data_IF_328243028763
#
_entry.id   IF_328243028763
#
_cell.length_a   1.000
_cell.length_b   1.000
_cell.length_c   1.000
_cell.angle_alpha   90.00
_cell.angle_beta   90.00
_cell.angle_gamma   90.00
#
_symmetry.space_group_name_H-M   'P 1'
#
loop_
_entity.id
_entity.type
_entity.pdbx_description
1 polymer ?
#
# COMPACT_ATOMS: atom_id res chain seq x y z
N UNK A 1 28.90 -69.01 34.92
CA UNK A 1 27.40 -68.64 34.37
C UNK A 1 27.78 -66.74 34.54
N UNK A 2 27.73 -66.00 33.75
CA UNK A 2 27.32 -64.53 33.85
C UNK A 2 26.68 -64.67 32.65
N UNK A 3 25.71 -63.37 32.97
CA UNK A 3 24.59 -63.27 32.06
C UNK A 3 24.80 -62.10 31.16
N UNK A 4 24.87 -62.33 29.81
CA UNK A 4 25.04 -61.23 29.31
C UNK A 4 23.91 -60.29 28.66
N UNK A 5 24.18 -58.86 29.02
CA UNK A 5 23.73 -57.66 29.05
C UNK A 5 22.77 -57.77 27.62
N UNK A 6 21.52 -58.12 27.67
CA UNK A 6 20.59 -57.82 26.05
C UNK A 6 20.64 -56.38 26.06
N UNK A 7 21.51 -55.42 24.92
CA UNK A 7 21.28 -54.23 24.90
C UNK A 7 19.71 -54.02 24.12
N UNK A 8 18.84 -53.42 24.73
CA UNK A 8 17.28 -52.86 24.06
C UNK A 8 17.68 -52.14 22.96
N UNK A 9 16.73 -52.74 21.75
CA UNK A 9 16.50 -51.69 20.68
C UNK A 9 15.48 -50.70 21.04
N UNK A 10 15.69 -49.01 21.03
CA UNK A 10 15.16 -48.12 21.57
C UNK A 10 15.77 -47.02 21.79
N UNK A 11 16.86 -46.43 21.81
CA UNK A 11 17.23 -45.27 22.23
C UNK A 11 16.77 -44.59 20.84
N UNK A 12 15.51 -43.69 20.87
CA UNK A 12 15.58 -42.56 20.25
C UNK A 12 16.54 -41.77 20.23
N UNK A 13 17.16 -41.11 19.53
CA UNK A 13 18.78 -40.26 19.86
C UNK A 13 18.07 -38.98 19.73
N UNK A 14 17.66 -38.29 21.01
CA UNK A 14 17.53 -37.08 20.82
C UNK A 14 18.57 -35.76 21.05
N UNK A 15 19.15 -36.01 19.76
CA UNK A 15 20.11 -34.82 19.52
C UNK A 15 19.55 -33.54 19.35
N UNK A 16 20.07 -32.61 20.88
CA UNK A 16 19.47 -31.37 20.55
C UNK A 16 20.29 -30.31 19.37
N UNK A 17 21.24 -30.94 19.01
CA UNK A 17 21.51 -29.85 17.92
C UNK A 17 20.80 -29.48 16.26
N UNK A 18 20.05 -30.73 16.05
CA UNK A 18 18.89 -30.50 15.34
C UNK A 18 18.29 -29.87 15.46
N UNK A 19 17.87 -29.85 16.66
CA UNK A 19 16.02 -28.88 17.15
C UNK A 19 16.86 -27.79 16.88
N UNK A 20 17.68 -27.29 17.48
CA UNK A 20 18.00 -25.39 17.72
C UNK A 20 18.50 -25.37 16.19
N UNK A 21 18.77 -25.55 15.35
CA UNK A 21 19.27 -25.75 13.99
C UNK A 21 18.00 -25.67 12.94
N UNK A 22 17.23 -26.60 13.26
CA UNK A 22 15.72 -26.70 12.28
C UNK A 22 15.20 -25.34 13.42
N UNK A 23 15.20 -24.62 14.64
CA UNK A 23 14.07 -23.74 14.72
C UNK A 23 15.02 -22.64 14.50
N UNK A 24 16.51 -22.52 14.58
CA UNK A 24 17.08 -21.44 13.37
C UNK A 24 16.86 -21.00 12.50
N UNK A 25 16.61 -22.42 11.35
CA UNK A 25 16.28 -22.29 10.04
C UNK A 25 14.68 -21.70 9.89
N UNK A 26 13.90 -22.04 10.82
CA UNK A 26 12.61 -21.81 10.50
C UNK A 26 12.24 -20.45 11.36
N UNK A 27 13.31 -19.82 12.14
CA UNK A 27 13.06 -18.25 12.64
C UNK A 27 13.50 -17.29 11.44
N UNK A 28 14.40 -17.97 10.67
CA UNK A 28 15.04 -17.03 9.71
C UNK A 28 14.43 -16.71 8.41
N UNK A 29 13.20 -18.28 8.20
CA UNK A 29 12.57 -18.13 7.17
C UNK A 29 11.47 -17.57 7.53
N UNK A 30 10.53 -17.83 8.61
CA UNK A 30 9.36 -16.82 9.43
C UNK A 30 9.88 -15.04 8.80
N UNK A 31 11.21 -14.69 9.46
CA UNK A 31 11.44 -13.22 9.70
C UNK A 31 11.18 -12.60 8.46
N UNK A 32 12.43 -13.14 6.79
CA UNK A 32 12.15 -12.86 5.93
C UNK A 32 10.70 -13.38 5.10
N UNK A 33 10.09 -13.90 5.20
CA UNK A 33 8.10 -14.18 4.91
C UNK A 33 7.78 -12.71 5.40
N UNK A 34 7.70 -12.51 6.66
CA UNK A 34 7.21 -11.35 7.58
C UNK A 34 7.71 -9.95 6.85
N UNK A 35 9.37 -9.61 6.73
CA UNK A 35 9.41 -8.90 5.62
C UNK A 35 9.12 -9.05 4.26
N UNK A 36 8.77 -9.82 3.37
CA UNK A 36 8.19 -9.67 2.18
C UNK A 36 6.67 -9.11 2.32
N UNK A 37 5.81 -10.04 3.38
CA UNK A 37 4.31 -9.67 3.64
C UNK A 37 4.63 -8.25 3.36
N UNK A 38 5.29 -7.49 4.55
CA UNK A 38 5.44 -6.04 4.72
C UNK A 38 5.41 -5.26 3.52
N UNK A 39 6.65 -5.50 2.71
CA UNK A 39 6.63 -5.03 1.69
C UNK A 39 5.66 -4.86 0.20
N UNK A 40 5.09 -5.65 0.79
CA UNK A 40 3.87 -6.24 -0.94
C UNK A 40 2.91 -5.34 -0.52
N UNK A 41 2.56 -5.07 0.79
CA UNK A 41 1.25 -4.34 1.88
C UNK A 41 2.01 -3.05 1.35
N UNK A 42 2.82 -2.30 1.43
CA UNK A 42 3.25 -1.18 1.63
C UNK A 42 3.46 -0.74 0.02
N UNK A 43 4.08 -1.76 -0.84
CA UNK A 43 3.61 -1.53 -2.49
C UNK A 43 1.72 -1.62 -3.37
N UNK A 44 1.15 -2.54 -2.29
CA UNK A 44 -0.13 -2.17 -3.09
C UNK A 44 -0.77 -1.10 -2.53
N UNK A 45 -0.88 -0.47 -1.22
CA UNK A 45 -0.85 1.17 -0.71
C UNK A 45 -0.63 1.91 -1.77
N UNK A 46 0.56 2.00 -2.36
CA UNK A 46 1.26 3.00 -2.92
C UNK A 46 0.55 3.54 -4.31
N UNK A 47 0.26 2.13 -4.85
CA UNK A 47 -0.70 1.95 -6.52
C UNK A 47 -1.97 2.31 -6.32
N UNK A 48 -3.05 1.83 -4.79
CA UNK A 48 -4.41 2.10 -4.45
C UNK A 48 -4.97 3.67 -4.56
N UNK A 49 -4.05 4.77 -4.29
CA UNK A 49 -4.39 5.82 -4.10
C UNK A 49 -4.58 6.73 -5.81
N UNK A 50 -4.74 6.25 -6.92
CA UNK A 50 -4.66 6.62 -7.77
C UNK A 50 -6.07 7.02 -8.68
N UNK A 51 -7.24 6.24 -8.39
CA UNK A 51 -8.22 6.55 -8.80
C UNK A 51 -8.88 8.21 -8.65
N UNK A 52 -8.71 9.14 -9.15
CA UNK A 52 -9.53 10.04 -9.08
C UNK A 52 -10.83 9.71 -9.67
N UNK A 53 -11.80 9.87 -9.22
CA UNK A 53 -13.50 9.56 -9.79
C UNK A 53 -13.94 10.70 -10.84
N UNK A 54 -14.15 10.33 -11.77
CA UNK A 54 -14.93 10.86 -12.77
C UNK A 54 -16.16 12.11 -12.16
N UNK A 55 -16.15 12.61 -11.76
CA UNK A 55 -17.59 13.81 -11.93
C UNK A 55 -18.07 13.33 -12.16
N UNK A 56 -19.64 13.02 -12.00
CA UNK A 56 -21.04 12.56 -13.02
C UNK A 56 -22.03 13.99 -12.92
N UNK A 57 -22.99 13.96 -13.85
CA UNK A 57 -23.70 14.50 -14.25
C UNK A 57 -25.09 14.95 -12.85
N UNK A 58 -24.92 15.93 -11.60
CA UNK A 58 -25.66 16.52 -10.28
C UNK A 58 -24.99 16.31 -9.50
N UNK A 59 -23.57 15.97 -9.43
CA UNK A 59 -22.65 16.16 -8.97
C UNK A 59 -22.36 17.71 -8.45
N UNK A 60 -22.42 17.64 -6.82
CA UNK A 60 -21.59 19.15 -6.57
C UNK A 60 -20.01 19.64 -7.23
N UNK A 61 -20.25 19.84 -7.91
CA UNK A 61 -18.63 21.23 -8.19
C UNK A 61 -17.72 20.75 -7.01
N UNK A 62 -16.57 20.85 -7.09
CA UNK A 62 -15.82 21.08 -6.27
C UNK A 62 -15.07 22.20 -6.13
N UNK A 63 -15.00 22.60 -4.82
CA UNK A 63 -14.32 23.89 -5.03
C UNK A 63 -12.88 23.94 -4.80
N UNK A 64 -12.77 25.22 -5.43
CA UNK A 64 -11.48 26.04 -5.93
C UNK A 64 -11.25 26.80 -6.12
N UNK A 65 -9.62 27.33 -5.34
CA UNK A 65 -9.50 28.88 -5.45
C UNK A 65 -8.20 29.11 -6.28
N UNK A 66 -8.26 29.53 -7.20
CA UNK A 66 -7.12 29.98 -8.39
C UNK A 66 -6.90 32.09 -8.17
N UNK A 67 -5.73 31.91 -8.40
CA UNK A 67 -5.31 34.10 -9.34
C UNK A 67 -5.76 33.81 -10.51
N UNK A 68 -6.63 34.73 -10.76
CA UNK A 68 -7.02 34.62 -12.10
C UNK A 68 -5.74 36.25 -12.71
N UNK A 69 -5.96 36.15 -13.97
CA UNK A 69 -5.41 37.36 -14.57
C UNK A 69 -4.89 38.67 -14.36
N UNK A 70 -5.95 39.04 -13.82
CA UNK A 70 -6.20 40.13 -12.85
C UNK A 70 -5.26 40.62 -11.75
N UNK A 71 -4.90 39.12 -10.97
CA UNK A 71 -3.81 39.64 -10.12
C UNK A 71 -4.98 38.97 -8.57
N UNK A 72 -6.05 39.01 -8.94
CA UNK A 72 -7.60 38.86 -8.11
C UNK A 72 -7.11 37.09 -7.69
N UNK A 73 -7.58 36.39 -6.87
CA UNK A 73 -8.11 34.81 -6.16
C UNK A 73 -9.76 34.73 -6.36
N UNK A 74 -10.32 34.14 -6.91
CA UNK A 74 -11.29 33.39 -7.24
C UNK A 74 -11.65 32.47 -7.07
N UNK A 75 -12.92 32.26 -5.97
CA UNK A 75 -13.40 30.77 -5.41
C UNK A 75 -14.50 30.64 -6.01
N UNK A 76 -14.61 28.65 -6.69
CA UNK A 76 -15.82 28.90 -7.14
C UNK A 76 -17.30 28.63 -6.50
N UNK A 77 -16.73 28.69 -4.80
CA UNK A 77 -17.96 29.22 -4.29
C UNK A 77 -18.38 30.14 -4.33
N UNK A 78 -17.90 31.45 -4.94
CA UNK A 78 -18.23 33.08 -4.47
C UNK A 78 -19.39 33.07 -5.70
N UNK A 79 -19.81 32.14 -6.50
CA UNK A 79 -20.52 32.18 -7.74
C UNK A 79 -21.40 31.26 -7.47
N UNK A 80 -21.75 30.59 -6.28
CA UNK A 80 -22.72 29.31 -6.51
C UNK A 80 -23.99 29.95 -5.75
N UNK A 81 -25.22 29.59 -6.73
CA UNK A 81 -26.23 30.19 -6.61
C UNK A 81 -27.06 31.20 -6.99
N UNK A 82 -25.86 32.30 -7.55
CA UNK A 82 -25.61 33.79 -8.49
C UNK A 82 -25.84 33.91 -9.77
N UNK A 83 -25.24 32.76 -10.04
CA UNK A 83 -25.17 32.88 -11.72
C UNK A 83 -24.84 31.38 -12.57
N UNK A 84 -25.08 31.03 -13.33
CA UNK A 84 -24.11 29.76 -14.05
C UNK A 84 -22.96 29.45 -14.46
N UNK A 85 -22.33 29.06 -14.42
CA UNK A 85 -20.69 28.56 -14.31
C UNK A 85 -20.00 27.70 -15.31
N UNK A 86 -19.14 28.24 -16.41
CA UNK A 86 -18.63 26.97 -17.01
C UNK A 86 -17.40 26.87 -17.08
N UNK A 87 -16.89 26.24 -16.41
CA UNK A 87 -15.19 25.86 -16.58
C UNK A 87 -14.88 24.89 -17.64
N UNK A 88 -13.71 25.82 -18.33
CA UNK A 88 -13.02 25.17 -19.68
C UNK A 88 -11.40 25.04 -19.32
N UNK A 89 -10.98 23.73 -19.39
CA UNK A 89 -9.42 23.50 -19.31
C UNK A 89 -9.07 23.66 -20.36
N UNK A 90 -7.72 24.16 -20.88
CA UNK A 90 -7.00 23.73 -22.53
C UNK A 90 -5.33 23.71 -21.36
N UNK A 91 -5.02 23.31 -22.60
CA UNK A 91 -3.46 22.26 -22.22
C UNK A 91 -2.05 24.17 -21.84
N UNK A 92 -2.06 24.73 -22.68
CA UNK A 92 -1.26 26.02 -22.68
C UNK A 92 -2.11 27.22 -23.31
N UNK A 93 -1.53 28.49 -22.90
CA UNK A 93 -1.92 29.41 -23.52
C UNK A 93 -1.27 30.33 -24.86
N UNK A 94 -1.80 30.64 -25.61
CA UNK A 94 -1.06 31.21 -26.61
C UNK A 94 -0.77 29.95 -27.76
N UNK A 95 -1.13 29.16 -27.61
CA UNK A 95 -0.81 27.81 -29.14
C UNK A 95 -1.95 27.50 -29.98
N UNK A 96 -1.55 27.20 -31.19
CA UNK A 96 -2.54 26.55 -32.01
C UNK A 96 -2.93 24.91 -31.73
N UNK A 97 -4.23 24.61 -32.04
CA UNK A 97 -4.72 23.57 -31.12
C UNK A 97 -4.58 22.60 -32.17
#
# INVERSE_FOLDING_TARGET
>A
MRLVGVKRPGSVDDSPGIKNHLEDVMSHIAKRFSLVLLTAIVATVALGSQFAAALEVGDKAPDFSLPASDGSNYSLSQFLGEKPVVIAFFPKAFTGG
#
